data_IF_451937367741
#
_entry.id   IF_451937367741
#
_cell.length_a   1.000
_cell.length_b   1.000
_cell.length_c   1.000
_cell.angle_alpha   90.00
_cell.angle_beta   90.00
_cell.angle_gamma   90.00
#
_symmetry.space_group_name_H-M   'P 1'
#
loop_
_entity.id
_entity.type
_entity.pdbx_description
1 polymer ?
2 water ?
#
# COMPACT_ATOMS: atom_id res chain seq x y z
N UNK A 1 23.24 -3.39 -2.10
CA UNK A 1 22.17 -2.36 -1.76
C UNK A 1 21.41 -2.79 -0.51
N UNK A 2 20.76 -1.81 0.12
CA UNK A 2 20.07 -2.02 1.37
C UNK A 2 19.07 -0.95 1.72
N UNK A 3 18.09 -1.32 2.54
CA UNK A 3 17.25 -0.34 3.23
C UNK A 3 15.81 -0.19 2.77
N UNK A 4 15.46 -0.77 1.62
CA UNK A 4 14.04 -0.70 1.20
C UNK A 4 13.14 -1.52 2.11
N UNK A 5 11.99 -0.97 2.51
CA UNK A 5 11.12 -1.57 3.55
C UNK A 5 9.67 -1.58 3.08
N UNK A 6 8.82 -2.35 3.76
CA UNK A 6 7.40 -2.27 3.52
C UNK A 6 6.87 -0.85 3.69
N UNK A 7 7.39 -0.08 4.67
CA UNK A 7 6.84 1.26 4.95
C UNK A 7 7.17 2.16 3.71
N UNK A 8 8.34 1.99 3.12
CA UNK A 8 8.66 2.74 1.87
C UNK A 8 7.74 2.38 0.70
N UNK A 9 7.46 1.10 0.56
CA UNK A 9 6.63 0.64 -0.55
C UNK A 9 5.23 1.22 -0.37
N UNK A 10 4.74 1.35 0.88
CA UNK A 10 3.41 1.84 1.10
C UNK A 10 3.38 3.34 0.88
N UNK A 11 4.51 4.04 1.05
CA UNK A 11 4.54 5.47 0.80
C UNK A 11 4.46 5.82 -0.71
N UNK A 12 4.94 4.92 -1.54
CA UNK A 12 5.06 5.14 -2.99
C UNK A 12 3.72 4.96 -3.69
N UNK A 13 3.37 5.92 -4.53
CA UNK A 13 2.04 5.96 -5.06
C UNK A 13 2.01 6.14 -6.56
N UNK A 14 0.89 5.75 -7.15
CA UNK A 14 0.83 5.76 -8.64
C UNK A 14 0.85 7.21 -9.10
N UNK A 15 1.43 7.42 -10.28
CA UNK A 15 1.63 8.75 -10.88
C UNK A 15 2.88 9.43 -10.37
N UNK A 16 3.48 8.90 -9.33
CA UNK A 16 4.67 9.64 -8.88
C UNK A 16 5.75 9.60 -9.96
N UNK A 17 6.51 10.68 -10.13
CA UNK A 17 7.64 10.68 -11.09
C UNK A 17 8.74 9.72 -10.70
N UNK A 18 9.47 9.22 -11.68
CA UNK A 18 10.55 8.30 -11.43
C UNK A 18 11.51 8.88 -10.43
N UNK A 19 11.81 10.17 -10.54
CA UNK A 19 12.74 10.79 -9.55
C UNK A 19 12.18 10.79 -8.11
N UNK A 20 10.88 10.93 -7.92
CA UNK A 20 10.32 10.96 -6.58
C UNK A 20 10.27 9.55 -6.05
N UNK A 21 9.93 8.57 -6.92
CA UNK A 21 9.90 7.19 -6.43
C UNK A 21 11.31 6.80 -5.98
N UNK A 22 12.28 7.15 -6.82
CA UNK A 22 13.67 6.87 -6.48
C UNK A 22 14.09 7.47 -5.16
N UNK A 23 13.73 8.73 -4.90
CA UNK A 23 14.16 9.32 -3.66
C UNK A 23 13.51 8.62 -2.49
N UNK A 24 12.20 8.43 -2.55
CA UNK A 24 11.47 7.86 -1.38
C UNK A 24 11.85 6.41 -1.14
N UNK A 25 12.23 5.70 -2.22
CA UNK A 25 12.69 4.31 -2.08
C UNK A 25 14.06 4.16 -1.46
N UNK A 26 14.86 5.23 -1.50
CA UNK A 26 16.17 5.26 -0.90
C UNK A 26 17.33 5.39 -1.96
N UNK A 27 16.99 5.66 -3.24
CA UNK A 27 17.90 6.17 -4.21
C UNK A 27 19.06 5.15 -4.42
N UNK A 28 20.30 5.64 -4.55
CA UNK A 28 21.35 4.71 -4.91
C UNK A 28 21.73 3.75 -3.81
N UNK A 29 21.49 4.18 -2.57
CA UNK A 29 21.75 3.30 -1.44
C UNK A 29 20.92 2.02 -1.51
N UNK A 30 19.68 2.08 -2.03
CA UNK A 30 18.74 0.96 -1.88
C UNK A 30 18.35 0.39 -3.22
N UNK A 31 18.55 1.17 -4.30
CA UNK A 31 17.95 0.82 -5.61
C UNK A 31 18.88 0.77 -6.79
N UNK A 32 18.46 0.00 -7.81
CA UNK A 32 19.14 -0.11 -9.04
C UNK A 32 18.15 0.30 -10.12
N UNK A 33 18.57 1.14 -11.05
CA UNK A 33 17.69 1.54 -12.16
C UNK A 33 18.08 0.68 -13.34
N UNK A 34 17.24 -0.33 -13.61
CA UNK A 34 17.41 -1.32 -14.73
C UNK A 34 16.74 -0.82 -16.04
N UNK A 35 16.23 0.43 -16.05
CA UNK A 35 15.64 1.11 -17.23
C UNK A 35 14.21 0.67 -17.45
N UNK A 36 14.03 -0.62 -17.73
CA UNK A 36 12.72 -1.23 -17.87
C UNK A 36 11.94 -1.17 -16.49
N UNK A 37 12.68 -1.15 -15.38
CA UNK A 37 12.11 -1.10 -14.04
C UNK A 37 13.17 -0.61 -13.06
N UNK A 38 12.73 -0.22 -11.86
CA UNK A 38 13.65 0.10 -10.74
C UNK A 38 13.52 -1.05 -9.76
N UNK A 39 14.66 -1.56 -9.25
CA UNK A 39 14.58 -2.63 -8.25
C UNK A 39 15.13 -2.08 -6.99
N UNK A 40 14.40 -2.21 -5.88
CA UNK A 40 14.92 -1.66 -4.63
C UNK A 40 14.96 -2.79 -3.58
N UNK A 41 16.07 -2.92 -2.88
CA UNK A 41 16.36 -4.09 -2.03
C UNK A 41 16.27 -3.76 -0.56
N UNK A 42 15.65 -4.69 0.17
CA UNK A 42 15.68 -4.59 1.62
C UNK A 42 17.08 -4.66 2.27
N UNK A 43 17.89 -5.56 1.77
CA UNK A 43 19.20 -5.71 2.38
C UNK A 43 20.13 -6.24 1.27
N UNK A 44 21.44 -6.40 1.58
CA UNK A 44 22.46 -6.82 0.58
C UNK A 44 22.23 -8.16 -0.10
N UNK A 45 21.42 -9.00 0.51
CA UNK A 45 20.95 -10.24 -0.12
C UNK A 45 19.92 -9.86 -1.17
N UNK A 46 20.32 -9.98 -2.41
CA UNK A 46 19.55 -9.41 -3.48
C UNK A 46 18.55 -10.44 -4.00
N UNK A 47 18.59 -11.61 -3.37
CA UNK A 47 17.44 -12.60 -3.39
C UNK A 47 16.40 -12.31 -2.28
N UNK A 48 16.67 -11.31 -1.39
CA UNK A 48 15.80 -11.01 -0.25
C UNK A 48 14.65 -10.15 -0.68
N UNK A 49 13.89 -9.66 0.30
CA UNK A 49 12.74 -8.86 0.00
C UNK A 49 13.10 -7.62 -0.86
N UNK A 50 12.23 -7.30 -1.82
CA UNK A 50 12.50 -6.21 -2.74
C UNK A 50 11.21 -5.78 -3.37
N UNK A 51 11.20 -4.49 -3.74
CA UNK A 51 10.11 -3.90 -4.53
C UNK A 51 10.61 -3.60 -5.93
N UNK A 52 9.75 -3.75 -6.91
CA UNK A 52 10.03 -3.28 -8.26
C UNK A 52 9.01 -2.27 -8.74
N UNK A 53 9.50 -1.30 -9.49
CA UNK A 53 8.60 -0.20 -9.91
C UNK A 53 8.75 0.08 -11.38
N UNK A 54 7.60 0.30 -12.06
CA UNK A 54 7.63 0.50 -13.49
C UNK A 54 6.81 1.73 -13.80
N UNK A 55 7.27 2.34 -14.88
CA UNK A 55 6.84 3.64 -15.36
C UNK A 55 6.22 3.68 -16.74
N UNK A 56 5.28 4.62 -16.96
CA UNK A 56 4.80 4.82 -18.31
C UNK A 56 5.81 5.64 -19.12
N UNK A 57 5.45 5.95 -20.36
CA UNK A 57 6.36 6.67 -21.29
C UNK A 57 6.74 8.02 -20.75
N UNK A 58 5.85 8.58 -19.95
CA UNK A 58 6.07 9.85 -19.32
C UNK A 58 6.85 9.81 -18.00
N UNK A 59 7.41 8.61 -17.70
CA UNK A 59 8.18 8.39 -16.46
C UNK A 59 7.33 8.60 -15.16
N UNK A 60 6.02 8.28 -15.19
CA UNK A 60 5.17 8.32 -13.97
C UNK A 60 4.87 6.86 -13.56
N UNK A 61 4.84 6.60 -12.26
CA UNK A 61 4.61 5.24 -11.80
C UNK A 61 3.25 4.66 -12.20
N UNK A 62 3.28 3.50 -12.81
CA UNK A 62 2.06 2.82 -13.16
C UNK A 62 1.99 1.39 -12.59
N UNK A 63 3.04 0.93 -11.92
CA UNK A 63 3.17 -0.56 -11.63
C UNK A 63 4.10 -0.81 -10.44
N UNK A 64 3.54 -1.47 -9.42
CA UNK A 64 4.26 -1.83 -8.17
C UNK A 64 4.23 -3.32 -8.07
N UNK A 65 5.40 -3.95 -7.83
CA UNK A 65 5.59 -5.40 -7.67
C UNK A 65 6.42 -5.62 -6.43
N UNK A 66 6.14 -6.65 -5.65
CA UNK A 66 6.88 -6.88 -4.40
C UNK A 66 7.00 -8.37 -4.21
N UNK A 67 8.22 -8.76 -3.83
CA UNK A 67 8.53 -10.14 -3.43
C UNK A 67 9.04 -10.13 -1.98
N UNK A 68 8.32 -10.85 -1.11
CA UNK A 68 8.59 -10.96 0.35
C UNK A 68 8.59 -9.74 1.23
N UNK A 69 8.01 -8.64 0.72
CA UNK A 69 7.79 -7.54 1.60
C UNK A 69 6.50 -7.79 2.31
N UNK A 70 5.54 -8.46 1.63
CA UNK A 70 4.23 -8.80 2.22
C UNK A 70 3.90 -10.21 1.80
N UNK A 71 4.56 -11.17 2.41
CA UNK A 71 4.29 -12.51 1.99
C UNK A 71 2.89 -13.02 2.39
N UNK A 72 2.40 -14.05 1.71
CA UNK A 72 1.15 -14.74 2.04
C UNK A 72 1.30 -15.21 3.48
N UNK A 73 0.39 -14.82 4.38
CA UNK A 73 0.68 -15.12 5.81
C UNK A 73 0.46 -16.57 6.23
N UNK A 74 -0.48 -17.25 5.57
CA UNK A 74 -0.73 -18.66 5.81
C UNK A 74 -0.77 -19.49 4.48
N UNK A 75 0.38 -19.83 3.97
CA UNK A 75 0.40 -20.55 2.68
C UNK A 75 -0.10 -21.97 2.80
N UNK A 76 -1.15 -22.25 2.06
CA UNK A 76 -1.89 -23.52 2.16
C UNK A 76 -2.38 -23.97 0.77
N UNK A 77 -1.89 -23.31 -0.29
CA UNK A 77 -2.49 -23.55 -1.62
C UNK A 77 -2.34 -25.05 -2.02
N UNK A 78 -3.36 -25.63 -2.66
CA UNK A 78 -3.37 -27.01 -3.03
C UNK A 78 -4.02 -27.09 -4.35
N UNK A 79 -3.81 -28.21 -5.05
CA UNK A 79 -4.34 -28.28 -6.41
C UNK A 79 -5.88 -28.29 -6.46
N UNK A 80 -6.54 -28.93 -5.47
CA UNK A 80 -8.00 -28.97 -5.47
C UNK A 80 -8.50 -27.56 -5.41
N UNK A 81 -7.83 -26.72 -4.63
CA UNK A 81 -8.22 -25.28 -4.51
C UNK A 81 -8.02 -24.54 -5.84
N UNK A 82 -6.89 -24.81 -6.54
CA UNK A 82 -6.62 -24.18 -7.81
C UNK A 82 -7.74 -24.58 -8.79
N UNK A 83 -8.23 -25.83 -8.70
CA UNK A 83 -9.21 -26.37 -9.61
C UNK A 83 -10.65 -25.82 -9.38
N UNK A 84 -10.85 -25.12 -8.26
CA UNK A 84 -12.12 -24.40 -8.03
C UNK A 84 -12.25 -23.08 -8.83
N UNK A 85 -11.13 -22.56 -9.33
CA UNK A 85 -11.11 -21.29 -10.03
C UNK A 85 -11.31 -21.44 -11.56
N UNK A 86 -11.82 -20.37 -12.17
CA UNK A 86 -11.97 -20.33 -13.59
C UNK A 86 -11.93 -18.86 -14.04
N UNK A 87 -11.34 -18.63 -15.21
CA UNK A 87 -11.33 -17.30 -15.74
C UNK A 87 -12.77 -16.80 -15.87
N UNK A 88 -13.01 -15.49 -15.69
CA UNK A 88 -14.33 -14.91 -15.72
C UNK A 88 -14.91 -14.63 -14.33
N UNK A 89 -14.34 -15.28 -13.32
CA UNK A 89 -14.78 -15.02 -11.93
C UNK A 89 -14.50 -13.60 -11.52
N UNK A 90 -15.38 -13.07 -10.67
CA UNK A 90 -15.09 -11.79 -10.06
C UNK A 90 -14.11 -12.01 -8.89
N UNK A 91 -13.52 -10.95 -8.38
CA UNK A 91 -12.62 -11.13 -7.22
C UNK A 91 -13.42 -11.77 -6.05
N UNK A 92 -14.66 -11.36 -5.86
CA UNK A 92 -15.43 -11.97 -4.73
C UNK A 92 -15.61 -13.48 -4.90
N UNK A 93 -15.90 -13.88 -6.12
CA UNK A 93 -16.14 -15.29 -6.34
C UNK A 93 -14.83 -16.03 -6.11
N UNK A 94 -13.73 -15.44 -6.59
CA UNK A 94 -12.41 -16.01 -6.36
C UNK A 94 -12.07 -16.14 -4.89
N UNK A 95 -12.31 -15.11 -4.08
CA UNK A 95 -11.87 -15.19 -2.69
C UNK A 95 -12.76 -16.14 -1.89
N UNK A 96 -13.91 -16.49 -2.45
CA UNK A 96 -14.76 -17.51 -1.79
C UNK A 96 -14.23 -18.88 -2.01
N UNK A 97 -13.41 -19.05 -3.09
CA UNK A 97 -12.82 -20.33 -3.47
C UNK A 97 -11.43 -20.49 -2.90
N UNK A 98 -10.73 -19.38 -2.78
CA UNK A 98 -9.31 -19.33 -2.39
C UNK A 98 -9.12 -18.46 -1.17
N UNK A 99 -8.53 -19.00 -0.09
CA UNK A 99 -8.40 -18.17 1.10
C UNK A 99 -7.44 -17.00 0.90
N UNK A 100 -7.82 -15.78 1.30
CA UNK A 100 -6.91 -14.66 1.03
C UNK A 100 -5.55 -14.82 1.69
N UNK A 101 -5.56 -15.47 2.87
CA UNK A 101 -4.29 -15.61 3.57
C UNK A 101 -3.31 -16.53 2.89
N UNK A 102 -3.72 -17.27 1.85
CA UNK A 102 -2.74 -18.08 1.11
C UNK A 102 -2.13 -17.40 -0.08
N UNK A 103 -2.47 -16.14 -0.32
CA UNK A 103 -1.98 -15.45 -1.50
C UNK A 103 -1.23 -14.16 -1.13
N UNK A 104 -0.20 -13.82 -1.91
CA UNK A 104 0.49 -12.57 -1.76
C UNK A 104 0.06 -11.64 -2.87
N UNK A 105 -0.15 -10.37 -2.53
CA UNK A 105 -0.45 -9.37 -3.55
C UNK A 105 0.88 -9.04 -4.24
N UNK A 106 1.09 -9.72 -5.32
CA UNK A 106 2.36 -9.66 -6.07
C UNK A 106 2.53 -8.34 -6.80
N UNK A 107 1.46 -7.86 -7.44
CA UNK A 107 1.61 -6.62 -8.25
C UNK A 107 0.27 -5.94 -8.45
N UNK A 108 0.33 -4.64 -8.64
CA UNK A 108 -0.83 -3.81 -8.93
C UNK A 108 -0.39 -2.85 -10.02
N UNK A 109 -1.19 -2.79 -11.07
CA UNK A 109 -0.88 -1.93 -12.20
C UNK A 109 -2.04 -1.10 -12.65
N UNK A 110 -1.76 0.18 -12.92
CA UNK A 110 -2.72 1.08 -13.56
C UNK A 110 -2.07 1.67 -14.80
N UNK A 111 -2.05 0.89 -15.90
CA UNK A 111 -1.29 1.25 -17.11
C UNK A 111 -1.68 2.60 -17.67
N UNK A 112 -2.92 3.03 -17.39
CA UNK A 112 -3.45 4.22 -18.05
C UNK A 112 -3.53 5.39 -17.05
N UNK A 113 -2.87 5.26 -15.89
CA UNK A 113 -2.84 6.34 -14.91
C UNK A 113 -2.50 7.69 -15.61
N UNK A 114 -3.23 8.75 -15.33
CA UNK A 114 -4.17 8.86 -14.21
C UNK A 114 -5.58 8.32 -14.40
N UNK A 115 -5.88 7.70 -15.54
CA UNK A 115 -7.14 6.97 -15.65
C UNK A 115 -6.93 5.62 -14.94
N UNK A 116 -8.01 5.06 -14.39
CA UNK A 116 -7.90 3.85 -13.54
C UNK A 116 -8.38 2.52 -14.16
N UNK A 117 -8.81 2.60 -15.44
CA UNK A 117 -9.23 1.39 -16.17
C UNK A 117 -8.05 0.54 -16.62
N UNK A 118 -8.29 -0.77 -16.88
CA UNK A 118 -7.20 -1.67 -17.36
C UNK A 118 -6.35 -1.99 -16.15
N UNK A 119 -6.92 -1.87 -14.95
CA UNK A 119 -6.15 -2.22 -13.71
C UNK A 119 -5.85 -3.68 -13.71
N UNK A 120 -4.56 -4.03 -13.52
CA UNK A 120 -4.20 -5.40 -13.39
C UNK A 120 -3.76 -5.66 -11.98
N UNK A 121 -4.31 -6.73 -11.43
CA UNK A 121 -4.01 -7.06 -10.03
C UNK A 121 -3.61 -8.52 -10.01
N UNK A 122 -2.40 -8.80 -9.53
CA UNK A 122 -1.76 -10.11 -9.66
C UNK A 122 -1.50 -10.72 -8.31
N UNK A 123 -1.78 -12.03 -8.20
CA UNK A 123 -1.58 -12.74 -6.95
C UNK A 123 -0.72 -13.95 -7.21
N UNK A 124 0.12 -14.24 -6.27
CA UNK A 124 0.89 -15.54 -6.19
C UNK A 124 0.44 -16.25 -4.90
N UNK A 125 0.05 -17.54 -5.03
CA UNK A 125 -0.50 -18.26 -3.85
C UNK A 125 0.31 -19.51 -3.59
N UNK A 126 1.27 -19.44 -2.66
CA UNK A 126 2.15 -20.61 -2.45
C UNK A 126 1.59 -21.67 -1.55
N UNK A 127 2.19 -22.84 -1.64
CA UNK A 127 1.64 -24.01 -0.93
C UNK A 127 2.24 -24.16 0.44
N UNK A 128 3.34 -23.46 0.67
CA UNK A 128 4.11 -23.56 1.92
C UNK A 128 4.91 -22.29 2.03
N UNK A 129 5.48 -22.06 3.22
CA UNK A 129 6.18 -20.79 3.49
C UNK A 129 7.67 -20.69 3.01
N UNK A 130 8.31 -21.83 2.75
CA UNK A 130 9.72 -21.87 2.21
C UNK A 130 9.84 -21.13 0.90
N UNK A 131 11.00 -20.54 0.66
CA UNK A 131 11.19 -19.85 -0.61
C UNK A 131 11.03 -20.84 -1.75
N UNK A 132 10.44 -20.31 -2.83
CA UNK A 132 10.22 -21.02 -4.07
C UNK A 132 9.32 -22.25 -3.92
N UNK A 133 8.38 -22.19 -3.01
CA UNK A 133 7.41 -23.25 -2.89
C UNK A 133 6.52 -23.28 -4.14
N UNK A 134 6.04 -24.45 -4.51
CA UNK A 134 5.05 -24.48 -5.60
C UNK A 134 3.85 -23.55 -5.33
N UNK A 135 3.40 -22.89 -6.40
CA UNK A 135 2.43 -21.81 -6.26
C UNK A 135 1.46 -21.76 -7.43
N UNK A 136 0.33 -21.12 -7.19
CA UNK A 136 -0.58 -20.75 -8.29
C UNK A 136 -0.40 -19.25 -8.57
N UNK A 137 -0.63 -18.84 -9.82
CA UNK A 137 -0.55 -17.42 -10.21
C UNK A 137 -1.86 -16.92 -10.84
N UNK A 138 -2.37 -15.76 -10.43
CA UNK A 138 -3.66 -15.27 -10.92
C UNK A 138 -3.58 -13.82 -11.32
N UNK A 139 -4.20 -13.45 -12.44
CA UNK A 139 -4.28 -12.03 -12.79
C UNK A 139 -5.72 -11.64 -12.96
N UNK A 140 -6.17 -10.54 -12.28
CA UNK A 140 -7.44 -9.90 -12.56
C UNK A 140 -7.21 -8.71 -13.43
N UNK A 141 -8.05 -8.55 -14.46
CA UNK A 141 -8.10 -7.32 -15.28
C UNK A 141 -9.46 -6.66 -14.87
N UNK A 142 -9.38 -5.45 -14.31
CA UNK A 142 -10.54 -4.73 -13.82
C UNK A 142 -11.54 -5.63 -13.02
N UNK A 143 -10.96 -6.50 -12.19
CA UNK A 143 -11.77 -7.19 -11.18
C UNK A 143 -12.31 -8.53 -11.69
N UNK A 144 -11.94 -8.94 -12.91
CA UNK A 144 -12.35 -10.23 -13.46
C UNK A 144 -11.09 -11.11 -13.75
N UNK A 145 -11.15 -12.41 -13.38
CA UNK A 145 -9.98 -13.26 -13.51
C UNK A 145 -9.72 -13.54 -14.97
N UNK A 146 -8.54 -13.11 -15.50
CA UNK A 146 -8.29 -13.26 -16.90
C UNK A 146 -7.13 -14.17 -17.12
N UNK A 147 -6.35 -14.46 -16.06
CA UNK A 147 -5.18 -15.47 -16.27
C UNK A 147 -5.10 -16.35 -15.01
N UNK A 148 -4.89 -17.64 -15.18
CA UNK A 148 -4.65 -18.57 -14.01
C UNK A 148 -3.63 -19.63 -14.44
N UNK A 149 -2.68 -19.95 -13.58
CA UNK A 149 -1.77 -21.08 -13.86
C UNK A 149 -1.21 -21.62 -12.58
N UNK A 150 -0.66 -22.82 -12.62
CA UNK A 150 0.07 -23.30 -11.46
C UNK A 150 1.09 -24.27 -11.92
N UNK A 151 2.09 -24.54 -11.06
CA UNK A 151 2.92 -25.72 -11.24
C UNK A 151 3.26 -26.42 -9.93
N UNK A 152 3.28 -27.74 -10.00
CA UNK A 152 3.59 -28.58 -8.84
C UNK A 152 2.80 -28.41 -7.55
N UNK A 153 1.58 -27.86 -7.58
CA UNK A 153 0.82 -27.87 -6.36
C UNK A 153 0.55 -29.39 -6.24
N UNK A 154 0.56 -29.95 -5.06
CA UNK A 154 -0.01 -29.45 -3.86
C UNK A 154 0.84 -28.59 -3.04
N UNK B 1 -11.37 -7.11 18.76
CA UNK B 1 -10.99 -7.24 17.34
C UNK B 1 -9.51 -7.54 17.31
N UNK B 2 -9.14 -8.37 16.33
CA UNK B 2 -7.77 -8.75 16.19
C UNK B 2 -7.44 -9.18 14.79
N UNK B 3 -6.16 -9.07 14.44
CA UNK B 3 -5.66 -9.75 13.26
C UNK B 3 -5.39 -8.92 12.03
N UNK B 4 -5.79 -7.66 12.02
CA UNK B 4 -5.44 -6.79 10.87
C UNK B 4 -3.94 -6.49 10.80
N UNK B 5 -3.35 -6.60 9.61
CA UNK B 5 -1.93 -6.49 9.48
C UNK B 5 -1.60 -5.52 8.34
N UNK B 6 -0.33 -5.07 8.28
CA UNK B 6 0.18 -4.31 7.08
C UNK B 6 -0.09 -5.08 5.77
N UNK B 7 0.04 -6.40 5.81
CA UNK B 7 -0.17 -7.22 4.62
C UNK B 7 -1.60 -7.07 4.14
N UNK B 8 -2.54 -7.08 5.07
CA UNK B 8 -3.93 -6.91 4.63
C UNK B 8 -4.22 -5.52 4.07
N UNK B 9 -3.55 -4.53 4.67
CA UNK B 9 -3.80 -3.15 4.30
C UNK B 9 -3.24 -3.01 2.86
N UNK B 10 -2.10 -3.63 2.58
CA UNK B 10 -1.51 -3.53 1.27
C UNK B 10 -2.37 -4.29 0.22
N UNK B 11 -3.20 -5.23 0.68
CA UNK B 11 -4.10 -5.92 -0.23
C UNK B 11 -5.28 -5.10 -0.67
N UNK B 12 -5.65 -4.11 0.14
CA UNK B 12 -6.85 -3.34 -0.08
C UNK B 12 -6.61 -2.17 -1.04
N UNK B 13 -7.46 -2.00 -2.06
CA UNK B 13 -7.15 -1.08 -3.18
C UNK B 13 -8.37 -0.23 -3.48
N UNK B 14 -8.10 0.96 -4.03
CA UNK B 14 -9.18 1.88 -4.36
C UNK B 14 -10.19 1.30 -5.33
N UNK B 15 -11.45 1.73 -5.20
CA UNK B 15 -12.54 1.12 -6.01
C UNK B 15 -13.09 -0.19 -5.57
N UNK B 16 -12.50 -0.85 -4.58
CA UNK B 16 -13.05 -2.13 -4.14
C UNK B 16 -14.37 -1.93 -3.41
N UNK B 17 -15.30 -2.87 -3.57
CA UNK B 17 -16.58 -2.78 -2.87
C UNK B 17 -16.32 -2.92 -1.37
N UNK B 18 -17.16 -2.21 -0.59
CA UNK B 18 -17.12 -2.32 0.86
C UNK B 18 -17.15 -3.79 1.29
N UNK B 19 -18.01 -4.61 0.67
CA UNK B 19 -18.09 -6.04 1.08
C UNK B 19 -16.74 -6.81 0.82
N UNK B 20 -16.03 -6.44 -0.22
CA UNK B 20 -14.70 -7.06 -0.53
C UNK B 20 -13.60 -6.58 0.40
N UNK B 21 -13.58 -5.26 0.71
CA UNK B 21 -12.59 -4.71 1.66
C UNK B 21 -12.82 -5.39 3.00
N UNK B 22 -14.09 -5.47 3.37
CA UNK B 22 -14.44 -6.15 4.63
C UNK B 22 -13.94 -7.59 4.76
N UNK B 23 -14.15 -8.36 3.73
CA UNK B 23 -13.63 -9.73 3.71
C UNK B 23 -12.13 -9.76 3.74
N UNK B 24 -11.44 -8.96 2.88
CA UNK B 24 -9.95 -9.11 2.84
C UNK B 24 -9.33 -8.65 4.17
N UNK B 25 -10.01 -7.75 4.85
CA UNK B 25 -9.46 -7.16 6.09
C UNK B 25 -9.66 -8.04 7.30
N UNK B 26 -10.51 -9.03 7.16
CA UNK B 26 -10.72 -10.02 8.27
C UNK B 26 -12.16 -9.98 8.81
N UNK B 27 -13.01 -9.18 8.18
CA UNK B 27 -14.50 -9.19 8.51
C UNK B 27 -14.73 -9.03 10.03
N UNK B 28 -15.68 -9.81 10.58
CA UNK B 28 -16.02 -9.55 12.02
C UNK B 28 -14.89 -9.88 13.01
N UNK B 29 -13.94 -10.70 12.61
CA UNK B 29 -12.84 -11.02 13.54
C UNK B 29 -11.98 -9.78 13.78
N UNK B 30 -11.82 -8.94 12.75
CA UNK B 30 -10.83 -7.87 12.75
C UNK B 30 -11.44 -6.47 12.72
N UNK B 31 -12.70 -6.35 12.28
CA UNK B 31 -13.11 -5.01 11.85
C UNK B 31 -14.45 -4.65 12.43
N UNK B 32 -14.69 -3.35 12.54
CA UNK B 32 -15.89 -2.78 13.03
C UNK B 32 -16.44 -1.83 11.97
N UNK B 33 -17.74 -1.99 11.63
CA UNK B 33 -18.30 -1.10 10.60
C UNK B 33 -19.06 -0.03 11.31
N UNK B 34 -18.56 1.21 11.23
CA UNK B 34 -19.09 2.37 11.92
C UNK B 34 -19.81 3.32 10.92
N UNK B 35 -20.14 2.77 9.73
CA UNK B 35 -20.95 3.39 8.69
C UNK B 35 -20.13 4.51 7.99
N UNK B 36 -19.64 5.48 8.75
CA UNK B 36 -18.82 6.54 8.22
C UNK B 36 -17.56 5.94 7.73
N UNK B 37 -17.13 4.84 8.33
CA UNK B 37 -15.87 4.19 7.99
C UNK B 37 -15.93 2.81 8.60
N UNK B 38 -15.06 1.97 8.10
CA UNK B 38 -14.73 0.70 8.75
C UNK B 38 -13.35 0.82 9.42
N UNK B 39 -13.20 0.32 10.67
CA UNK B 39 -11.88 0.33 11.35
C UNK B 39 -11.48 -1.10 11.59
N UNK B 40 -10.27 -1.46 11.22
CA UNK B 40 -9.80 -2.82 11.49
C UNK B 40 -8.57 -2.78 12.36
N UNK B 41 -8.56 -3.66 13.36
CA UNK B 41 -7.53 -3.60 14.41
C UNK B 41 -6.55 -4.74 14.39
N UNK B 42 -5.29 -4.42 14.65
CA UNK B 42 -4.27 -5.49 14.74
C UNK B 42 -4.48 -6.40 15.99
N UNK B 43 -4.96 -5.83 17.10
CA UNK B 43 -5.11 -6.60 18.34
C UNK B 43 -6.15 -5.99 19.26
N UNK B 44 -6.59 -6.74 20.31
CA UNK B 44 -7.70 -6.30 21.13
C UNK B 44 -7.35 -5.01 21.86
N UNK B 45 -6.08 -4.63 21.81
CA UNK B 45 -5.62 -3.29 22.16
C UNK B 45 -6.08 -2.38 21.03
N UNK B 46 -7.32 -1.91 21.10
CA UNK B 46 -7.86 -1.15 19.97
C UNK B 46 -7.18 0.19 19.90
N UNK B 47 -6.14 0.36 20.69
CA UNK B 47 -5.45 1.65 20.64
C UNK B 47 -4.22 1.57 19.74
N UNK B 48 -3.91 0.34 19.34
CA UNK B 48 -2.73 0.03 18.56
C UNK B 48 -2.89 0.20 17.07
N UNK B 49 -2.07 -0.55 16.32
CA UNK B 49 -2.12 -0.37 14.91
C UNK B 49 -3.50 -0.65 14.29
N UNK B 50 -3.89 0.15 13.32
CA UNK B 50 -5.20 -0.07 12.77
C UNK B 50 -5.31 0.62 11.47
N UNK B 51 -6.26 0.13 10.68
CA UNK B 51 -6.54 0.73 9.36
C UNK B 51 -7.98 1.28 9.33
N UNK B 52 -8.23 2.40 8.68
CA UNK B 52 -9.53 3.02 8.55
C UNK B 52 -9.81 3.07 7.04
N UNK B 53 -11.00 2.64 6.66
CA UNK B 53 -11.43 2.64 5.26
C UNK B 53 -12.73 3.40 5.10
N UNK B 54 -12.74 4.28 4.13
CA UNK B 54 -13.92 5.13 3.91
C UNK B 54 -14.32 4.99 2.41
N UNK B 55 -15.65 5.05 2.19
CA UNK B 55 -16.21 4.72 0.88
C UNK B 55 -17.04 5.90 0.40
N UNK B 56 -17.23 5.95 -0.92
CA UNK B 56 -18.17 6.90 -1.45
C UNK B 56 -19.55 6.35 -1.19
N UNK B 57 -20.55 7.15 -1.50
CA UNK B 57 -21.90 6.63 -1.29
C UNK B 57 -22.25 5.34 -2.07
N UNK B 58 -21.55 5.05 -3.17
CA UNK B 58 -21.70 3.85 -3.95
C UNK B 58 -21.00 2.63 -3.32
N UNK B 59 -20.45 2.81 -2.11
CA UNK B 59 -19.70 1.70 -1.44
C UNK B 59 -18.45 1.18 -2.18
N UNK B 60 -17.78 2.11 -2.85
CA UNK B 60 -16.48 1.89 -3.44
C UNK B 60 -15.40 2.55 -2.61
N UNK B 61 -14.27 1.85 -2.41
CA UNK B 61 -13.20 2.44 -1.56
C UNK B 61 -12.58 3.71 -2.16
N UNK B 62 -12.59 4.80 -1.38
CA UNK B 62 -12.01 6.06 -1.86
C UNK B 62 -10.94 6.54 -0.94
N UNK B 63 -10.75 5.90 0.22
CA UNK B 63 -9.88 6.54 1.23
C UNK B 63 -9.31 5.46 2.14
N UNK B 64 -7.98 5.40 2.22
CA UNK B 64 -7.28 4.46 3.13
C UNK B 64 -6.53 5.32 4.14
N UNK B 65 -6.52 4.89 5.38
CA UNK B 65 -5.73 5.60 6.34
C UNK B 65 -5.19 4.55 7.27
N UNK B 66 -4.08 4.90 7.90
CA UNK B 66 -3.55 3.94 8.87
C UNK B 66 -2.84 4.64 10.00
N UNK B 67 -2.91 4.02 11.18
CA UNK B 67 -2.14 4.54 12.27
C UNK B 67 -1.39 3.47 12.93
N UNK B 68 -0.07 3.67 13.03
CA UNK B 68 0.80 2.64 13.60
C UNK B 68 0.94 1.31 12.82
N UNK B 69 0.36 1.19 11.62
CA UNK B 69 0.69 -0.01 10.84
C UNK B 69 2.01 0.16 10.12
N UNK B 70 2.23 1.40 9.65
CA UNK B 70 3.49 1.82 9.00
C UNK B 70 3.89 3.12 9.68
N UNK B 71 4.47 3.01 10.87
CA UNK B 71 4.95 4.21 11.55
C UNK B 71 6.15 4.91 10.87
N UNK B 72 6.29 6.20 11.15
CA UNK B 72 7.48 6.94 10.69
C UNK B 72 8.66 6.19 11.30
N UNK B 73 9.62 5.81 10.45
CA UNK B 73 10.63 4.91 10.99
C UNK B 73 11.60 5.57 11.94
N UNK B 74 11.89 6.85 11.71
CA UNK B 74 12.87 7.61 12.54
C UNK B 74 12.27 8.98 12.83
N UNK B 75 11.30 9.07 13.76
CA UNK B 75 10.65 10.37 14.17
C UNK B 75 11.70 11.31 14.74
N UNK B 76 11.86 12.46 14.10
CA UNK B 76 12.82 13.49 14.55
C UNK B 76 12.27 14.88 14.25
N UNK B 77 10.98 14.98 14.01
CA UNK B 77 10.48 16.28 13.58
C UNK B 77 10.72 17.37 14.68
N UNK B 78 11.03 18.55 14.21
CA UNK B 78 11.36 19.73 15.02
C UNK B 78 10.78 20.99 14.35
N UNK B 79 10.58 22.03 15.16
CA UNK B 79 9.97 23.19 14.60
C UNK B 79 10.80 23.81 13.54
N UNK B 80 12.13 23.64 13.60
CA UNK B 80 13.01 24.19 12.56
C UNK B 80 12.80 23.55 11.19
N UNK B 81 12.47 22.24 11.17
CA UNK B 81 12.10 21.57 9.97
C UNK B 81 10.77 22.01 9.48
N UNK B 82 9.80 22.17 10.39
CA UNK B 82 8.45 22.54 9.97
C UNK B 82 8.54 23.91 9.29
N UNK B 83 9.42 24.76 9.81
CA UNK B 83 9.51 26.12 9.26
C UNK B 83 10.01 26.17 7.81
N UNK B 84 10.75 25.16 7.35
CA UNK B 84 11.18 25.04 5.99
C UNK B 84 9.99 24.75 4.99
N UNK B 85 8.82 24.39 5.49
CA UNK B 85 7.68 24.06 4.63
C UNK B 85 6.79 25.30 4.39
N UNK B 86 6.11 25.33 3.23
CA UNK B 86 5.12 26.40 3.02
C UNK B 86 4.03 25.88 2.10
N UNK B 87 2.81 26.41 2.23
CA UNK B 87 1.77 25.99 1.34
C UNK B 87 2.15 26.29 -0.12
N UNK B 88 1.64 25.41 -1.00
CA UNK B 88 1.93 25.43 -2.44
C UNK B 88 3.16 24.76 -2.92
N UNK B 89 4.01 24.24 -1.99
CA UNK B 89 5.17 23.48 -2.33
C UNK B 89 4.74 22.14 -2.94
N UNK B 90 5.56 21.62 -3.88
CA UNK B 90 5.30 20.34 -4.51
C UNK B 90 5.72 19.23 -3.57
N UNK B 91 5.35 17.99 -3.86
CA UNK B 91 5.90 16.90 -3.07
C UNK B 91 7.45 16.86 -3.11
N UNK B 92 8.03 17.11 -4.27
CA UNK B 92 9.48 17.03 -4.39
C UNK B 92 10.11 18.11 -3.51
N UNK B 93 9.51 19.31 -3.48
CA UNK B 93 10.03 20.42 -2.57
C UNK B 93 9.88 20.11 -1.12
N UNK B 94 8.74 19.49 -0.77
CA UNK B 94 8.50 19.03 0.58
C UNK B 94 9.51 18.02 1.03
N UNK B 95 9.79 16.96 0.22
CA UNK B 95 10.71 15.94 0.71
C UNK B 95 12.17 16.41 0.63
N UNK B 96 12.43 17.54 -0.01
CA UNK B 96 13.74 18.14 0.06
C UNK B 96 13.94 18.85 1.38
N UNK B 97 12.85 19.23 2.01
CA UNK B 97 12.98 19.95 3.27
C UNK B 97 12.79 19.04 4.46
N UNK B 98 11.98 18.01 4.28
CA UNK B 98 11.58 17.17 5.43
C UNK B 98 11.98 15.72 5.12
N UNK B 99 12.82 15.07 5.96
CA UNK B 99 13.26 13.68 5.60
C UNK B 99 12.05 12.72 5.65
N UNK B 100 11.93 11.90 4.63
CA UNK B 100 10.86 10.92 4.54
C UNK B 100 10.78 10.07 5.80
N UNK B 101 11.92 9.72 6.40
CA UNK B 101 11.91 8.83 7.54
C UNK B 101 11.22 9.39 8.77
N UNK B 102 11.00 10.68 8.86
CA UNK B 102 10.30 11.22 10.04
C UNK B 102 8.81 11.36 9.83
N UNK B 103 8.33 10.92 8.67
CA UNK B 103 6.84 11.05 8.47
C UNK B 103 6.18 9.72 8.18
N UNK B 104 4.93 9.61 8.62
CA UNK B 104 4.11 8.48 8.30
C UNK B 104 3.11 8.86 7.21
N UNK B 105 2.93 7.95 6.28
CA UNK B 105 1.87 8.05 5.23
C UNK B 105 0.50 7.76 5.92
N UNK B 106 -0.10 8.81 6.41
CA UNK B 106 -1.29 8.66 7.24
C UNK B 106 -2.45 8.28 6.36
N UNK B 107 -2.72 8.97 5.29
CA UNK B 107 -3.91 8.65 4.50
C UNK B 107 -3.75 9.01 3.04
N UNK B 108 -4.55 8.33 2.19
CA UNK B 108 -4.58 8.56 0.73
C UNK B 108 -6.02 8.52 0.30
N UNK B 109 -6.40 9.49 -0.51
CA UNK B 109 -7.82 9.57 -0.85
C UNK B 109 -7.96 9.95 -2.29
N UNK B 110 -8.93 9.31 -2.94
CA UNK B 110 -9.34 9.69 -4.29
C UNK B 110 -10.82 9.83 -4.37
N UNK B 111 -11.34 10.97 -3.85
CA UNK B 111 -12.77 11.23 -3.57
C UNK B 111 -13.62 11.00 -4.81
N UNK B 112 -13.01 11.25 -5.98
CA UNK B 112 -13.79 11.20 -7.27
C UNK B 112 -13.57 9.86 -8.04
N UNK B 113 -13.08 8.82 -7.36
CA UNK B 113 -12.81 7.54 -8.03
C UNK B 113 -14.08 7.17 -8.78
N UNK B 114 -13.93 6.69 -10.02
CA UNK B 114 -12.70 6.24 -10.68
C UNK B 114 -11.75 7.32 -11.26
N UNK B 115 -12.14 8.59 -11.10
CA UNK B 115 -11.24 9.67 -11.49
C UNK B 115 -10.31 9.92 -10.32
N UNK B 116 -9.12 10.35 -10.66
CA UNK B 116 -8.12 10.55 -9.61
C UNK B 116 -7.74 11.99 -9.29
N UNK B 117 -8.37 12.95 -9.93
CA UNK B 117 -8.22 14.36 -9.44
C UNK B 117 -8.77 14.64 -8.04
N UNK B 118 -8.26 15.70 -7.41
CA UNK B 118 -8.75 16.00 -6.06
C UNK B 118 -8.17 15.01 -5.03
N UNK B 119 -7.06 14.37 -5.41
CA UNK B 119 -6.36 13.40 -4.57
C UNK B 119 -5.80 14.08 -3.36
N UNK B 120 -6.03 13.46 -2.22
CA UNK B 120 -5.46 14.07 -0.98
C UNK B 120 -4.48 13.07 -0.41
N UNK B 121 -3.29 13.56 -0.06
CA UNK B 121 -2.25 12.69 0.45
C UNK B 121 -1.78 13.33 1.72
N UNK B 122 -1.96 12.62 2.82
CA UNK B 122 -1.70 13.20 4.13
C UNK B 122 -0.56 12.51 4.84
N UNK B 123 0.24 13.31 5.53
CA UNK B 123 1.30 12.87 6.38
C UNK B 123 1.28 13.38 7.77
N UNK B 124 1.79 12.59 8.69
CA UNK B 124 1.98 13.06 10.06
C UNK B 124 3.45 12.82 10.35
N UNK B 125 4.09 13.82 10.95
CA UNK B 125 5.50 13.74 11.19
C UNK B 125 5.76 14.02 12.66
N UNK B 126 5.90 12.95 13.41
CA UNK B 126 6.09 13.12 14.85
C UNK B 126 7.55 13.43 15.24
N UNK B 127 7.68 13.98 16.41
CA UNK B 127 8.97 14.39 17.01
C UNK B 127 9.58 13.15 17.72
N UNK B 128 8.76 12.16 18.07
CA UNK B 128 9.30 10.92 18.63
C UNK B 128 8.27 9.84 18.45
N UNK B 129 8.67 8.62 18.75
CA UNK B 129 7.85 7.45 18.50
C UNK B 129 6.71 7.24 19.48
N UNK B 130 6.79 7.86 20.66
CA UNK B 130 5.77 7.62 21.72
C UNK B 130 4.37 8.11 21.29
N UNK B 131 3.30 7.40 21.69
CA UNK B 131 1.93 7.65 21.15
C UNK B 131 1.35 9.11 21.08
N UNK B 132 1.49 9.85 22.13
CA UNK B 132 0.92 11.19 22.04
C UNK B 132 1.89 12.29 21.64
N UNK B 133 2.79 11.99 20.70
CA UNK B 133 3.92 12.89 20.48
C UNK B 133 3.58 14.16 19.71
N UNK B 134 4.25 15.26 20.09
CA UNK B 134 4.10 16.50 19.32
C UNK B 134 4.40 16.18 17.89
N UNK B 135 3.64 16.74 16.94
CA UNK B 135 3.79 16.32 15.52
C UNK B 135 3.45 17.46 14.55
N UNK B 136 3.90 17.33 13.28
CA UNK B 136 3.43 18.22 12.20
C UNK B 136 2.45 17.38 11.36
N UNK B 137 1.59 18.05 10.60
CA UNK B 137 0.45 17.43 9.83
C UNK B 137 0.41 18.18 8.54
N UNK B 138 0.40 17.39 7.45
CA UNK B 138 0.50 17.99 6.10
C UNK B 138 -0.44 17.30 5.15
N UNK B 139 -1.09 18.09 4.26
CA UNK B 139 -2.00 17.50 3.26
C UNK B 139 -1.67 18.07 1.97
N UNK B 140 -1.42 17.20 0.98
CA UNK B 140 -1.25 17.69 -0.36
C UNK B 140 -2.47 17.37 -1.17
N UNK B 141 -2.83 18.30 -2.04
CA UNK B 141 -3.94 18.12 -2.96
C UNK B 141 -3.38 18.07 -4.38
N UNK B 142 -3.58 16.96 -5.05
CA UNK B 142 -3.01 16.79 -6.38
C UNK B 142 -1.52 17.23 -6.44
N UNK B 143 -0.76 16.92 -5.40
CA UNK B 143 0.70 17.08 -5.41
C UNK B 143 1.18 18.43 -4.86
N UNK B 144 0.30 19.27 -4.36
CA UNK B 144 0.70 20.62 -3.86
C UNK B 144 0.25 20.79 -2.39
N UNK B 145 1.10 21.37 -1.56
CA UNK B 145 0.80 21.40 -0.17
C UNK B 145 -0.35 22.39 0.14
N UNK B 146 -1.45 21.87 0.67
CA UNK B 146 -2.62 22.69 0.92
C UNK B 146 -2.97 22.92 2.38
N UNK B 147 -2.50 22.04 3.26
CA UNK B 147 -2.67 22.22 4.71
C UNK B 147 -1.35 21.89 5.41
N UNK B 148 -0.94 22.74 6.35
CA UNK B 148 0.26 22.46 7.16
C UNK B 148 -0.08 22.98 8.56
N UNK B 149 0.27 22.19 9.54
CA UNK B 149 -0.06 22.55 10.96
C UNK B 149 0.88 21.81 11.89
N UNK B 150 1.01 22.32 13.11
CA UNK B 150 1.84 21.51 14.08
C UNK B 150 1.36 21.72 15.46
N UNK B 151 1.46 20.69 16.30
CA UNK B 151 1.05 20.82 17.69
C UNK B 151 2.23 20.61 18.61
N UNK B 152 2.60 21.67 19.30
CA UNK B 152 3.66 21.65 20.35
C UNK B 152 5.03 21.09 19.99
N UNK B 153 5.43 21.21 18.71
CA UNK B 153 6.79 20.82 18.30
C UNK B 153 7.82 21.66 19.06
N UNK B 154 8.91 21.04 19.49
CA UNK B 154 9.97 21.72 20.20
C UNK B 154 10.92 22.37 19.20
#
# INVERSE_FOLDING_TARGET
YTGFTPERYNKIQFGMDRTLVWQLAGADQSCSDQVERIICYNNPDHYGPQGHFFFNAADKLIHKRQMELFPAPKPTMRLATYNKTQTGMTEAQFWAAVPSDTCSALAEQYPNWPATNGNLREYVCPSKAERFAPSAYFTFTDGKLTSRSQSQLP
YTGFTPERYNKIQFGMDRTLVWQLAGADQSCSDQVERIICYNNPDHYGPQGHFFFNAADKLIHKRQMELFPAPKPTMRLATYNKTQTGMTEAQFWAAVPSDTCSALAEQYPNWPATNGNLREYVCPSKAERFAPSAYFTFTDGKLTSRSQSQLP
#
